data_IF_360074129886
#
_entry.id   IF_360074129886
#
_cell.length_a   1.000
_cell.length_b   1.000
_cell.length_c   1.000
_cell.angle_alpha   90.00
_cell.angle_beta   90.00
_cell.angle_gamma   90.00
#
_symmetry.space_group_name_H-M   'P 1'
#
loop_
_entity.id
_entity.type
_entity.pdbx_description
1 polymer ?
#
# COMPACT_ATOMS: atom_id res chain seq x y z
N UNK A 1 12.22 4.88 -18.34
CA UNK A 1 13.79 4.25 -18.19
C UNK A 1 14.71 4.83 -17.36
N UNK A 2 14.57 6.54 -17.49
CA UNK A 2 15.42 6.97 -16.67
C UNK A 2 15.49 6.52 -15.02
N UNK A 3 14.54 6.86 -14.15
CA UNK A 3 13.99 6.27 -13.22
C UNK A 3 14.83 4.98 -12.86
N UNK A 4 15.09 3.65 -13.62
CA UNK A 4 15.60 2.57 -13.20
C UNK A 4 17.41 2.90 -13.27
N UNK A 5 17.36 3.13 -14.51
CA UNK A 5 18.89 3.79 -14.43
C UNK A 5 19.30 4.38 -12.58
N UNK A 6 18.72 5.79 -12.26
CA UNK A 6 18.63 6.27 -11.22
C UNK A 6 19.04 5.53 -9.61
N UNK A 7 17.88 4.12 -9.74
CA UNK A 7 17.74 3.69 -8.97
C UNK A 7 18.84 2.40 -8.71
N UNK A 8 19.03 2.25 -9.35
CA UNK A 8 20.19 1.41 -9.46
C UNK A 8 21.87 1.84 -9.21
N UNK A 9 21.76 3.10 -9.13
CA UNK A 9 23.21 3.71 -9.18
C UNK A 9 23.15 4.13 -7.54
N UNK A 10 22.13 4.88 -6.99
CA UNK A 10 21.63 4.91 -5.81
C UNK A 10 21.86 3.74 -4.78
N UNK A 11 21.08 2.31 -5.17
CA UNK A 11 21.23 1.57 -4.99
C UNK A 11 22.92 0.98 -4.33
N UNK A 12 23.88 1.35 -5.83
CA UNK A 12 25.29 1.25 -5.69
C UNK A 12 26.15 1.93 -4.87
N UNK A 13 25.76 3.40 -4.62
CA UNK A 13 26.12 4.02 -4.04
C UNK A 13 26.04 3.88 -2.61
N UNK A 14 24.43 3.40 -2.02
CA UNK A 14 24.38 2.97 -0.83
C UNK A 14 25.05 1.73 -0.22
N UNK A 15 25.68 0.74 -1.11
CA UNK A 15 26.56 -0.10 -0.84
C UNK A 15 27.97 0.48 -0.24
N UNK A 16 28.45 1.12 -1.22
CA UNK A 16 29.80 2.25 -1.09
C UNK A 16 29.44 2.57 0.58
N UNK A 17 28.50 2.99 0.81
CA UNK A 17 29.05 3.98 2.08
C UNK A 17 28.08 2.89 3.14
N UNK A 18 27.60 1.47 3.01
CA UNK A 18 27.46 0.31 4.15
C UNK A 18 28.78 0.28 4.33
N UNK A 19 29.84 -0.07 3.53
CA UNK A 19 30.97 -0.64 3.57
C UNK A 19 32.08 0.03 4.00
N UNK A 20 31.56 1.39 4.17
CA UNK A 20 32.59 2.45 5.09
C UNK A 20 31.57 2.32 6.17
N UNK A 21 30.90 1.80 6.39
CA UNK A 21 30.21 1.77 7.99
C UNK A 21 29.32 2.96 8.23
N UNK A 22 28.78 3.36 6.94
CA UNK A 22 27.56 4.65 6.92
C UNK A 22 26.36 4.12 6.59
N UNK A 23 25.73 3.75 7.89
CA UNK A 23 24.93 2.73 7.95
C UNK A 23 23.40 3.28 7.53
N UNK A 24 23.12 4.64 7.78
CA UNK A 24 22.00 5.57 7.53
C UNK A 24 21.78 6.63 6.38
N UNK A 25 22.80 6.56 6.36
CA UNK A 25 23.18 7.39 4.79
C UNK A 25 22.98 6.36 3.74
N UNK A 26 24.01 4.81 3.57
CA UNK A 26 23.53 3.42 3.04
C UNK A 26 21.86 3.12 2.72
N UNK A 27 21.07 3.50 4.21
CA UNK A 27 19.75 2.96 4.03
C UNK A 27 19.13 3.81 3.42
N UNK A 28 19.56 5.26 3.24
CA UNK A 28 18.49 6.88 2.34
C UNK A 28 18.73 6.71 0.99
N UNK A 29 20.19 6.63 0.84
CA UNK A 29 20.39 6.08 -0.61
C UNK A 29 20.13 5.09 -1.42
N UNK A 30 19.60 4.19 -0.81
CA UNK A 30 19.05 2.68 -1.36
C UNK A 30 17.30 2.68 -1.42
N UNK A 31 16.87 3.83 -0.90
CA UNK A 31 15.50 4.00 -0.25
C UNK A 31 14.88 3.28 0.53
N UNK A 32 15.49 2.64 1.26
CA UNK A 32 15.05 1.61 2.27
C UNK A 32 15.30 2.31 3.58
N UNK A 33 14.07 1.31 4.73
CA UNK A 33 13.57 1.40 5.89
C UNK A 33 14.01 0.21 6.75
N UNK A 34 14.48 0.46 7.80
CA UNK A 34 14.67 -0.75 8.77
C UNK A 34 13.39 -0.91 9.28
N UNK A 35 13.07 -2.40 8.95
CA UNK A 35 12.16 -3.63 9.49
C UNK A 35 12.33 -3.97 10.46
N UNK A 36 11.02 -3.68 11.60
CA UNK A 36 11.57 -4.55 13.06
C UNK A 36 11.07 -6.20 12.48
N UNK A 37 10.39 -6.38 11.17
CA UNK A 37 10.31 -7.94 11.26
C UNK A 37 11.22 -8.64 11.12
N UNK A 38 10.93 -10.02 11.47
CA UNK A 38 12.54 -11.16 11.36
C UNK A 38 12.38 -11.61 10.22
N UNK A 39 13.19 -11.95 9.61
CA UNK A 39 13.53 -13.15 8.20
C UNK A 39 12.33 -14.62 8.55
N UNK A 40 11.97 -14.58 9.61
CA UNK A 40 10.80 -15.80 10.13
C UNK A 40 9.34 -15.39 9.84
N UNK A 41 9.01 -13.73 10.18
CA UNK A 41 7.94 -13.14 10.50
C UNK A 41 7.52 -12.72 8.45
N UNK A 42 8.41 -12.30 7.94
CA UNK A 42 8.25 -12.53 5.94
C UNK A 42 7.83 -13.64 5.63
N UNK A 43 8.69 -14.79 6.18
CA UNK A 43 7.91 -15.96 5.56
C UNK A 43 6.77 -16.38 5.99
N UNK A 44 6.37 -16.67 7.17
CA UNK A 44 4.92 -16.37 7.76
C UNK A 44 3.94 -15.84 6.71
N UNK A 45 4.53 -14.47 6.56
CA UNK A 45 3.76 -13.45 6.24
C UNK A 45 2.90 -13.67 4.91
N UNK A 46 4.39 -14.63 3.64
CA UNK A 46 3.98 -14.93 2.31
C UNK A 46 3.64 -16.43 2.35
N UNK A 47 3.47 -17.01 3.50
CA UNK A 47 2.67 -18.23 3.61
C UNK A 47 1.08 -18.19 3.93
N UNK A 48 0.77 -17.10 4.55
CA UNK A 48 -0.70 -16.69 4.81
C UNK A 48 -0.98 -15.71 3.46
N UNK A 49 -0.45 -14.95 2.90
CA UNK A 49 -0.62 -14.44 2.14
C UNK A 49 -0.85 -15.10 0.28
N UNK A 50 -0.12 -16.17 0.28
CA UNK A 50 -0.47 -17.09 -0.85
C UNK A 50 -1.87 -18.27 -0.61
N UNK A 51 -2.11 -17.81 0.40
CA UNK A 51 -3.39 -19.45 0.53
C UNK A 51 -4.72 -18.10 0.88
N UNK A 52 -4.32 -17.01 0.65
CA UNK A 52 -5.52 -15.85 0.48
C UNK A 52 -6.06 -14.88 1.81
N UNK A 53 -5.28 -15.50 2.84
CA UNK A 53 -4.89 -14.59 4.27
C UNK A 53 -4.60 -13.52 4.58
N UNK A 54 -4.66 -12.41 3.74
CA UNK A 54 -4.26 -11.25 3.45
C UNK A 54 -3.91 -10.69 4.84
N UNK A 55 -5.16 -10.24 5.64
CA UNK A 55 -4.71 -9.29 6.66
C UNK A 55 -4.07 -10.30 7.78
N UNK A 56 -3.88 -11.28 7.94
CA UNK A 56 -2.91 -11.96 8.66
C UNK A 56 -1.44 -11.52 8.41
N UNK A 57 -1.18 -11.88 7.03
CA UNK A 57 -0.04 -11.81 6.86
C UNK A 57 0.23 -10.10 6.77
N UNK A 58 -0.30 -9.48 6.39
CA UNK A 58 -0.60 -7.64 7.17
C UNK A 58 -0.49 -7.69 8.59
N UNK A 59 -1.03 -8.06 9.30
CA UNK A 59 -0.53 -8.30 10.70
C UNK A 59 0.82 -8.83 11.47
N UNK A 60 1.26 -9.82 10.51
CA UNK A 60 2.66 -10.57 10.61
C UNK A 60 3.71 -9.12 10.34
N UNK A 61 3.75 -8.11 9.46
CA UNK A 61 4.12 -7.35 8.59
C UNK A 61 4.05 -6.15 9.52
N UNK A 62 3.79 -5.83 10.57
CA UNK A 62 3.09 -4.64 11.03
C UNK A 62 2.30 -3.49 10.08
N UNK A 63 2.01 -3.81 8.77
CA UNK A 63 1.27 -3.28 8.22
C UNK A 63 0.13 -2.92 8.12
N UNK A 64 -0.01 -1.22 9.19
CA UNK A 64 -1.58 -1.23 9.47
C UNK A 64 -2.11 -0.80 7.93
N UNK A 65 -3.45 -1.62 7.43
CA UNK A 65 -4.08 -1.03 6.51
C UNK A 65 -4.23 0.56 6.31
N UNK A 66 -3.69 1.61 5.48
CA UNK A 66 -4.69 2.69 5.55
C UNK A 66 -5.85 3.09 4.78
N UNK A 67 -6.36 2.91 5.90
CA UNK A 67 -8.00 3.51 5.57
C UNK A 67 -7.53 4.82 4.27
N UNK A 68 -7.58 4.25 3.01
CA UNK A 68 -7.89 5.11 1.77
C UNK A 68 -9.03 5.99 2.46
N UNK A 69 -8.29 7.74 2.45
CA UNK A 69 -9.77 8.80 3.08
C UNK A 69 -10.70 7.88 2.03
N UNK A 70 -11.85 8.26 2.36
CA UNK A 70 -13.28 8.10 1.80
C UNK A 70 -13.15 8.63 0.51
N UNK A 71 -13.35 8.17 -0.47
CA UNK A 71 -13.09 8.91 -1.64
C UNK A 71 -14.05 10.12 -1.56
N UNK A 72 -13.15 11.75 -1.82
CA UNK A 72 -14.26 12.66 -1.73
C UNK A 72 -15.77 12.61 -2.22
N UNK A 73 -16.40 12.70 -1.31
CA UNK A 73 -17.92 12.32 -1.53
C UNK A 73 -18.59 12.85 -3.27
N UNK A 74 -18.69 11.94 -4.40
CA UNK A 74 -19.29 12.33 -5.11
C UNK A 74 -20.48 12.39 -4.86
N UNK A 75 -21.38 13.80 -4.52
CA UNK A 75 -22.57 14.29 -4.65
C UNK A 75 -23.01 12.50 -5.32
N UNK A 76 -24.05 12.26 -4.31
CA UNK A 76 -24.43 11.19 -4.53
C UNK A 76 -25.30 11.56 -5.66
N UNK A 77 -25.70 10.02 -6.70
CA UNK A 77 -26.42 10.39 -8.17
C UNK A 77 -27.83 11.00 -7.90
N UNK A 78 -28.27 11.06 -6.72
CA UNK A 78 -29.82 12.17 -6.16
C UNK A 78 -29.76 13.63 -6.07
N UNK A 79 -28.57 13.75 -5.46
CA UNK A 79 -27.89 14.95 -5.28
C UNK A 79 -27.74 15.64 -6.65
N UNK A 80 -26.90 15.25 -7.52
CA UNK A 80 -26.21 16.07 -8.59
C UNK A 80 -27.81 15.93 -9.60
N UNK A 81 -28.86 15.37 -9.43
CA UNK A 81 -30.20 15.33 -10.29
C UNK A 81 -30.97 16.07 -9.34
N UNK A 82 -30.54 16.53 -8.26
CA UNK A 82 -31.26 17.86 -7.58
C UNK A 82 -32.85 17.12 -6.89
N UNK A 83 -32.79 15.57 -6.79
CA UNK A 83 -33.46 14.60 -5.79
C UNK A 83 -33.22 14.41 -4.52
N UNK A 84 -32.65 15.40 -3.89
CA UNK A 84 -32.37 14.99 -2.61
C UNK A 84 -33.56 15.30 -1.27
N UNK A 85 -33.58 13.90 -1.04
CA UNK A 85 -35.03 13.80 0.02
C UNK A 85 -36.04 12.91 -0.94
N UNK A 86 -35.86 13.04 -1.65
CA UNK A 86 -36.87 12.01 -2.70
C UNK A 86 -36.60 10.52 -2.62
N UNK A 87 -37.97 9.72 -1.76
CA UNK A 87 -37.97 8.25 -1.29
C UNK A 87 -38.13 8.11 -3.02
N UNK A 88 -36.88 6.86 -3.30
CA UNK A 88 -37.40 6.14 -4.75
C UNK A 88 -37.69 4.65 -4.33
N UNK A 89 -38.51 4.00 -4.97
CA UNK A 89 -38.70 2.90 -4.50
C UNK A 89 -38.88 2.11 -6.09
N UNK A 90 -38.58 1.28 -6.19
CA UNK A 90 -37.84 0.25 -7.47
C UNK A 90 -39.19 -0.87 -7.77
N UNK A 91 -39.88 -0.85 -8.81
CA UNK A 91 -40.99 -1.93 -9.26
C UNK A 91 -40.46 -3.17 -10.21
N UNK A 92 -41.05 -3.96 -10.17
CA UNK A 92 -41.06 -4.85 -11.30
C UNK A 92 -41.72 -4.19 -12.85
N UNK A 93 -41.43 -4.03 -13.82
CA UNK A 93 -41.88 -3.77 -14.87
C UNK A 93 -41.92 -4.99 -16.17
N UNK A 94 -43.49 -5.46 -15.88
CA UNK A 94 -43.70 -6.38 -16.80
C UNK A 94 -43.70 -6.17 -18.41
N UNK A 95 -43.04 -6.97 -19.05
CA UNK A 95 -42.58 -7.35 -20.55
C UNK A 95 -43.59 -7.07 -21.10
#
# INVERSE_FOLDING_TARGET
MLGMLKRIEDTFAGLAFAEAGEREEAMRMAGVTESAASVADVYAAVAFAEVGCFDEARELMGITPKRLAPPPQACGFLESVGLTGVRVAYGLAEA
#
